data_IF_964504918663
#
_entry.id   IF_964504918663
#
_cell.length_a   1.000
_cell.length_b   1.000
_cell.length_c   1.000
_cell.angle_alpha   90.00
_cell.angle_beta   90.00
_cell.angle_gamma   90.00
#
_symmetry.space_group_name_H-M   'P 1'
#
loop_
_entity.id
_entity.type
_entity.pdbx_description
1 polymer ?
#
# COMPACT_ATOMS: atom_id res chain seq x y z
N UNK A 1 17.88 -3.15 -12.13
CA UNK A 1 16.48 -3.80 -13.15
C UNK A 1 16.33 -4.81 -12.71
N UNK A 2 15.00 -5.33 -12.57
CA UNK A 2 14.59 -6.51 -12.38
C UNK A 2 15.60 -8.00 -13.04
N UNK A 3 16.09 -8.37 -12.43
CA UNK A 3 16.87 -10.17 -13.10
C UNK A 3 15.76 -10.98 -13.95
N UNK A 4 15.57 -10.98 -14.67
CA UNK A 4 14.40 -11.70 -15.56
C UNK A 4 14.15 -13.52 -15.21
N UNK A 5 15.38 -13.93 -14.42
CA UNK A 5 15.60 -15.17 -14.16
C UNK A 5 15.31 -15.70 -12.73
N UNK A 6 15.30 -14.45 -12.33
CA UNK A 6 14.77 -14.88 -10.90
C UNK A 6 13.72 -15.25 -10.83
N UNK A 7 13.43 -16.70 -10.27
CA UNK A 7 12.02 -17.21 -10.02
C UNK A 7 11.26 -16.69 -8.83
N UNK A 8 11.37 -16.08 -8.47
CA UNK A 8 10.97 -15.46 -6.78
C UNK A 8 10.23 -13.79 -7.41
N UNK A 9 11.28 -13.52 -8.40
CA UNK A 9 10.60 -11.94 -8.95
C UNK A 9 8.61 -12.27 -9.37
N UNK A 10 8.11 -10.89 -8.87
CA UNK A 10 6.41 -11.81 -9.33
C UNK A 10 6.53 -11.73 -10.75
N UNK A 11 7.79 -10.81 -11.54
CA UNK A 11 7.22 -10.20 -13.05
C UNK A 11 7.57 -11.45 -13.68
N UNK A 12 8.44 -12.65 -12.85
CA UNK A 12 9.03 -13.90 -13.63
C UNK A 12 8.15 -15.00 -13.64
N UNK A 13 6.84 -15.06 -13.29
CA UNK A 13 6.15 -16.05 -12.88
C UNK A 13 5.30 -16.01 -14.05
N UNK A 14 4.96 -17.36 -14.39
CA UNK A 14 3.80 -18.04 -15.03
C UNK A 14 2.25 -17.11 -14.64
N UNK A 15 2.07 -17.10 -13.80
CA UNK A 15 1.17 -17.35 -13.04
C UNK A 15 0.57 -14.89 -12.96
N UNK A 16 1.26 -14.47 -13.41
CA UNK A 16 2.04 -12.67 -13.01
C UNK A 16 0.84 -12.10 -13.59
N UNK A 17 0.21 -12.40 -14.97
CA UNK A 17 -0.69 -11.62 -15.44
C UNK A 17 -2.04 -11.84 -15.16
N UNK A 18 -2.29 -13.05 -14.64
CA UNK A 18 -3.88 -13.36 -14.39
C UNK A 18 -4.00 -13.17 -12.79
N UNK A 19 -2.85 -12.77 -11.82
CA UNK A 19 -2.85 -12.34 -10.02
C UNK A 19 -3.17 -11.07 -10.22
N UNK A 20 -2.15 -10.58 -11.42
CA UNK A 20 -2.26 -8.97 -11.58
C UNK A 20 -3.49 -8.48 -11.86
N UNK A 21 -4.08 -8.68 -12.92
CA UNK A 21 -5.59 -8.50 -13.78
C UNK A 21 -6.94 -9.10 -12.46
N UNK A 22 -7.21 -9.97 -11.67
CA UNK A 22 -7.61 -10.36 -10.55
C UNK A 22 -7.35 -9.21 -9.41
N UNK A 23 -5.96 -8.69 -8.98
CA UNK A 23 -6.20 -7.83 -8.14
C UNK A 23 -6.49 -6.55 -8.62
N UNK A 24 -6.10 -6.48 -9.80
CA UNK A 24 -6.78 -4.97 -10.56
C UNK A 24 -8.41 -4.99 -10.47
N UNK A 25 -9.09 -6.08 -10.85
CA UNK A 25 -10.21 -6.44 -10.83
C UNK A 25 -10.92 -5.86 -9.71
N UNK A 26 -10.60 -6.77 -8.69
CA UNK A 26 -10.77 -7.22 -7.05
C UNK A 26 -10.62 -5.57 -6.80
N UNK A 27 -9.95 -4.73 -7.18
CA UNK A 27 -9.78 -3.31 -6.81
C UNK A 27 -10.70 -2.47 -7.38
N UNK A 28 -11.41 -1.53 -6.66
CA UNK A 28 -12.22 -0.11 -7.06
C UNK A 28 -11.84 1.24 -8.01
N UNK A 29 -10.40 0.67 -7.86
CA UNK A 29 -9.46 1.55 -8.06
C UNK A 29 -9.19 2.96 -7.36
N UNK A 30 -10.38 3.24 -6.34
CA UNK A 30 -10.47 4.13 -5.98
C UNK A 30 -10.63 4.48 -4.20
N UNK A 31 -9.77 4.53 -3.34
CA UNK A 31 -9.66 4.51 -2.26
C UNK A 31 -10.95 5.73 -1.43
N UNK A 32 -11.87 5.76 -0.98
CA UNK A 32 -13.07 6.26 -0.73
C UNK A 32 -14.66 6.69 -1.76
N UNK A 33 -14.43 5.47 -2.65
CA UNK A 33 -15.34 5.06 -3.43
C UNK A 33 -16.24 4.73 -2.49
N UNK A 34 -17.75 4.21 -2.40
CA UNK A 34 -19.04 4.04 -2.17
C UNK A 34 -19.01 2.81 -1.45
N UNK A 35 -18.01 1.88 -1.97
CA UNK A 35 -17.89 0.66 -1.80
C UNK A 35 -16.06 0.55 -1.20
N UNK A 36 -15.35 1.46 -1.30
CA UNK A 36 -13.96 1.32 -0.60
C UNK A 36 -13.73 2.31 1.04
N UNK A 37 -12.61 1.96 1.48
CA UNK A 37 -12.78 2.17 2.53
C UNK A 37 -12.82 3.86 2.88
N UNK A 38 -12.91 4.61 3.75
CA UNK A 38 -13.00 5.24 4.02
C UNK A 38 -11.80 5.85 4.43
N UNK A 39 -10.85 6.84 3.54
CA UNK A 39 -9.47 7.60 3.70
C UNK A 39 -9.79 7.71 4.91
N UNK A 40 -10.05 8.37 5.68
CA UNK A 40 -9.98 9.04 6.93
C UNK A 40 -10.20 8.45 8.17
N UNK A 41 -11.18 7.39 7.64
CA UNK A 41 -11.40 6.37 9.04
C UNK A 41 -10.15 4.90 9.27
N UNK A 42 -9.58 4.88 7.80
CA UNK A 42 -8.18 4.13 7.13
C UNK A 42 -6.83 4.90 8.03
N UNK A 43 -7.05 5.90 7.56
CA UNK A 43 -5.86 7.08 8.29
C UNK A 43 -5.90 7.32 10.24
N UNK A 44 -6.69 6.99 10.33
CA UNK A 44 -6.91 7.32 11.75
C UNK A 44 -6.73 5.63 12.07
N UNK A 45 -7.46 4.89 11.87
CA UNK A 45 -6.79 3.12 12.47
C UNK A 45 -5.42 3.04 12.12
N UNK A 46 -4.95 3.41 10.75
CA UNK A 46 -3.07 3.47 10.49
C UNK A 46 -2.46 3.76 11.39
N UNK A 47 -2.76 5.37 12.07
CA UNK A 47 -2.13 5.83 12.96
C UNK A 47 -2.11 5.30 14.31
N UNK A 48 -3.42 5.01 14.76
CA UNK A 48 -3.43 3.82 16.02
C UNK A 48 -2.94 2.62 15.82
N UNK A 49 -2.68 2.38 15.34
CA UNK A 49 -2.15 0.50 15.20
C UNK A 49 -0.71 1.00 15.07
N UNK A 50 -0.21 2.52 14.53
CA UNK A 50 1.26 2.53 14.76
C UNK A 50 2.07 2.74 16.65
N UNK A 51 3.19 2.27 16.69
CA UNK A 51 3.73 2.06 18.07
C UNK A 51 4.03 3.54 18.12
N UNK A 52 4.08 3.97 19.39
CA UNK A 52 4.38 5.19 20.22
C UNK A 52 5.57 5.74 19.71
N UNK A 53 6.59 4.85 19.70
CA UNK A 53 7.55 5.45 18.92
C UNK A 53 8.14 5.30 17.57
N UNK A 54 7.54 5.13 16.33
CA UNK A 54 7.33 4.96 15.34
C UNK A 54 6.01 6.54 14.94
N UNK A 55 5.32 6.70 15.74
CA UNK A 55 4.33 8.18 16.01
C UNK A 55 5.43 9.17 16.06
N UNK A 56 6.05 8.83 17.13
CA UNK A 56 7.42 10.30 17.50
C UNK A 56 8.17 10.31 16.49
N UNK A 57 9.04 9.61 15.74
CA UNK A 57 9.77 9.85 14.71
C UNK A 57 9.26 10.16 13.35
N UNK A 58 8.27 9.81 13.10
CA UNK A 58 7.30 10.29 11.80
C UNK A 58 6.95 11.89 12.14
N UNK A 59 6.36 11.85 12.87
CA UNK A 59 6.10 13.37 13.37
C UNK A 59 7.42 14.74 13.72
N UNK A 60 8.60 13.72 13.51
CA UNK A 60 9.91 14.85 13.38
C UNK A 60 10.04 14.61 11.97
N UNK A 61 9.57 14.28 11.39
CA UNK A 61 9.61 14.77 9.78
C UNK A 61 8.44 15.71 8.99
N UNK A 62 7.13 16.09 9.47
CA UNK A 62 6.83 17.02 9.43
C UNK A 62 6.41 18.59 10.09
N UNK A 63 7.87 18.56 10.60
CA UNK A 63 8.05 20.12 11.33
C UNK A 63 9.44 20.45 10.16
N UNK A 64 10.04 20.04 9.60
CA UNK A 64 11.13 20.48 8.63
C UNK A 64 10.58 21.16 7.08
N UNK A 65 9.55 21.40 7.21
CA UNK A 65 8.71 22.27 5.53
C UNK A 65 8.13 22.93 6.32
N UNK A 66 8.95 24.35 6.61
CA UNK A 66 8.83 25.97 6.45
C UNK A 66 9.40 26.34 5.42
#
# INVERSE_FOLDING_TARGET
MADPKNPGQFGNRPDTEEQARKGGKASSGSFGSEHGADPREAGKKGAAAQPTEAKSRGGQHSHQGS
#
